data_IF_347799216278
#
_entry.id   IF_347799216278
#
_cell.length_a   1.000
_cell.length_b   1.000
_cell.length_c   1.000
_cell.angle_alpha   90.00
_cell.angle_beta   90.00
_cell.angle_gamma   90.00
#
_symmetry.space_group_name_H-M   'P 1'
#
loop_
_entity.id
_entity.type
_entity.pdbx_description
1 polymer ?
#
# COMPACT_ATOMS: atom_id res chain seq x y z
N UNK A 1 -5.71 9.59 39.99
CA UNK A 1 -6.40 10.95 39.57
C UNK A 1 -5.42 11.50 38.47
N UNK A 2 -4.14 11.67 39.14
CA UNK A 2 -3.16 12.94 38.83
C UNK A 2 -2.44 12.11 37.26
N UNK A 3 -2.17 10.41 37.50
CA UNK A 3 -2.04 9.58 36.01
C UNK A 3 -2.73 9.18 35.10
N UNK A 4 -4.10 9.46 35.65
CA UNK A 4 -4.86 9.20 34.33
C UNK A 4 -5.02 10.56 33.34
N UNK A 5 -4.88 11.45 34.24
CA UNK A 5 -5.05 13.03 33.74
C UNK A 5 -4.07 13.18 33.08
N UNK A 6 -2.58 12.66 33.55
CA UNK A 6 -1.72 12.97 32.20
C UNK A 6 -1.56 11.77 30.99
N UNK A 7 -1.98 10.79 31.11
CA UNK A 7 -2.63 9.94 29.98
C UNK A 7 -3.47 10.12 28.92
N UNK A 8 -4.78 10.36 29.59
CA UNK A 8 -5.18 11.08 28.84
C UNK A 8 -4.99 12.46 27.82
N UNK A 9 -3.88 13.45 28.48
CA UNK A 9 -3.31 14.33 27.73
C UNK A 9 -2.30 13.89 26.93
N UNK A 10 -1.66 12.97 27.11
CA UNK A 10 -0.29 12.30 26.43
C UNK A 10 -1.35 12.07 25.08
N UNK A 11 -2.29 11.17 25.38
CA UNK A 11 -3.36 10.51 24.42
C UNK A 11 -3.45 11.69 23.39
N UNK A 12 -4.42 12.83 23.55
CA UNK A 12 -4.82 13.93 23.06
C UNK A 12 -4.02 14.00 22.36
N UNK A 13 -2.67 14.69 22.55
CA UNK A 13 -1.64 15.35 22.14
C UNK A 13 -1.26 14.35 20.91
N UNK A 14 -1.30 12.81 21.46
CA UNK A 14 -0.61 12.06 20.30
C UNK A 14 -1.78 12.03 19.24
N UNK A 15 -2.99 11.62 19.39
CA UNK A 15 -4.23 11.97 18.02
C UNK A 15 -3.99 13.04 17.17
N UNK A 16 -3.62 14.58 18.25
CA UNK A 16 -3.38 15.38 17.79
C UNK A 16 -2.60 15.81 16.52
N UNK A 17 -1.26 15.16 17.03
CA UNK A 17 -0.09 15.22 16.59
C UNK A 17 -0.17 14.46 14.63
N UNK A 18 -1.04 13.07 15.11
CA UNK A 18 -1.21 11.97 14.30
C UNK A 18 -2.33 12.58 12.95
N UNK A 19 -3.20 13.73 13.58
CA UNK A 19 -3.55 14.07 12.33
C UNK A 19 -3.29 15.01 11.71
N UNK A 20 -2.24 15.96 12.37
CA UNK A 20 -1.43 17.06 11.41
C UNK A 20 -0.79 16.07 10.33
N UNK A 21 0.01 14.46 10.52
CA UNK A 21 1.10 14.11 10.11
C UNK A 21 -0.06 13.29 8.93
N UNK A 22 -1.26 12.96 9.50
CA UNK A 22 -2.25 12.25 7.93
C UNK A 22 -2.14 13.19 7.41
N UNK A 23 -2.85 15.04 7.56
CA UNK A 23 -3.26 15.42 6.12
C UNK A 23 -1.94 16.26 5.40
N UNK A 24 -0.33 15.89 6.03
CA UNK A 24 0.66 16.74 5.23
C UNK A 24 1.21 15.45 4.79
N UNK A 25 0.73 14.07 5.12
CA UNK A 25 1.88 13.00 4.30
C UNK A 25 1.31 12.21 4.50
N UNK A 26 -0.43 12.21 4.77
CA UNK A 26 -1.16 11.04 4.56
C UNK A 26 -1.26 10.20 5.49
N UNK A 27 -2.39 9.28 5.59
CA UNK A 27 -2.67 7.91 6.40
C UNK A 27 -1.80 7.12 6.71
N UNK A 28 -1.32 6.26 5.48
CA UNK A 28 -0.05 5.25 5.89
C UNK A 28 1.15 5.60 6.77
N UNK A 29 1.74 6.93 6.25
CA UNK A 29 2.49 7.55 7.13
C UNK A 29 2.32 7.93 8.90
N UNK A 30 0.77 8.35 8.94
CA UNK A 30 0.51 8.48 10.44
C UNK A 30 0.29 7.01 10.95
N UNK A 31 -0.15 5.97 10.15
CA UNK A 31 -0.20 4.70 10.81
C UNK A 31 1.32 4.34 10.90
N UNK A 32 2.12 4.84 10.50
CA UNK A 32 3.89 4.09 10.45
C UNK A 32 4.35 4.98 11.90
N UNK A 33 4.23 6.30 11.84
CA UNK A 33 5.06 6.49 12.78
C UNK A 33 4.40 6.84 13.99
N UNK A 34 2.99 6.68 14.16
CA UNK A 34 2.14 6.83 15.23
C UNK A 34 1.21 5.73 16.05
N UNK A 35 0.62 5.27 15.15
CA UNK A 35 -0.61 4.40 15.65
C UNK A 35 -0.10 2.93 15.42
N UNK A 36 1.04 2.42 14.92
CA UNK A 36 1.60 1.14 14.37
C UNK A 36 2.84 1.09 15.79
N UNK A 37 2.91 2.24 16.67
CA UNK A 37 4.37 2.27 17.49
C UNK A 37 3.64 1.93 18.94
N UNK A 38 4.44 1.05 19.52
CA UNK A 38 4.93 0.23 20.79
C UNK A 38 4.22 1.09 21.86
N UNK A 39 5.20 2.79 21.94
CA UNK A 39 4.90 3.77 22.87
C UNK A 39 3.21 4.21 22.87
N UNK A 40 2.89 4.28 21.42
CA UNK A 40 0.81 4.33 21.53
C UNK A 40 0.14 3.21 22.45
N UNK A 41 0.75 2.17 21.56
CA UNK A 41 0.30 0.63 22.61
C UNK A 41 0.32 0.59 24.03
N UNK A 42 1.34 0.95 24.52
CA UNK A 42 1.50 1.32 25.79
C UNK A 42 0.68 2.33 26.90
N UNK A 43 0.58 3.56 25.90
CA UNK A 43 -0.30 4.72 26.42
C UNK A 43 -1.96 3.83 26.25
N UNK A 44 -2.49 3.16 25.43
CA UNK A 44 -3.82 2.47 25.24
C UNK A 44 -3.76 1.23 26.60
N UNK A 45 -2.68 0.87 26.74
CA UNK A 45 -2.42 -0.41 27.79
C UNK A 45 -2.78 0.55 29.01
N UNK A 46 -1.96 1.37 29.36
CA UNK A 46 -2.06 2.01 30.63
C UNK A 46 -3.29 2.53 31.10
N UNK A 47 -3.89 2.73 30.02
CA UNK A 47 -5.42 3.30 30.33
C UNK A 47 -6.44 2.72 30.65
N UNK A 48 -6.31 1.62 29.63
CA UNK A 48 -7.30 0.83 30.21
C UNK A 48 -6.92 -0.03 31.60
N UNK A 49 -5.75 -0.20 31.96
CA UNK A 49 -5.28 -0.62 33.21
C UNK A 49 -5.83 0.52 34.84
N UNK A 50 -5.58 1.37 33.81
CA UNK A 50 -5.76 3.01 34.95
C UNK A 50 -7.48 2.76 34.93
N UNK A 51 -8.75 2.52 34.36
CA UNK A 51 -9.67 2.79 34.13
C UNK A 51 -10.31 1.71 34.94
N UNK A 52 -9.66 0.25 34.82
CA UNK A 52 -10.47 -0.82 35.37
C UNK A 52 -9.89 -0.61 36.94
N UNK A 53 -8.81 -0.21 36.99
CA UNK A 53 -8.58 -0.41 38.68
C UNK A 53 -9.24 0.92 39.39
N UNK A 54 -10.00 2.06 38.30
CA UNK A 54 -10.72 3.08 39.10
C UNK A 54 -12.11 2.33 39.31
N UNK A 55 -12.95 1.56 38.45
CA UNK A 55 -13.75 0.70 39.00
C UNK A 55 -13.96 -0.05 40.00
N UNK A 56 -12.75 -0.96 40.46
CA UNK A 56 -12.63 -1.46 41.52
C UNK A 56 -12.31 -0.59 42.92
N UNK A 57 -11.25 0.16 42.92
CA UNK A 57 -11.17 1.13 43.55
C UNK A 57 -12.05 1.78 44.26
N UNK A 58 -13.02 2.44 42.90
CA UNK A 58 -14.22 3.42 43.62
C UNK A 58 -15.54 2.42 44.10
N UNK A 59 -15.78 1.30 43.77
CA UNK A 59 -16.65 0.12 43.92
C UNK A 59 -17.79 0.74 43.19
N UNK A 60 -17.41 0.64 41.83
CA UNK A 60 -18.64 1.59 41.16
C UNK A 60 -19.60 0.28 40.52
N UNK A 61 -19.59 -0.92 40.66
CA UNK A 61 -20.48 -2.08 40.97
C UNK A 61 -21.99 -1.76 41.91
N UNK A 62 -21.71 -0.74 42.54
CA UNK A 62 -23.53 -0.32 43.30
C UNK A 62 -24.53 0.06 42.00
N UNK A 63 -25.54 -0.15 42.19
CA UNK A 63 -26.81 0.65 41.83
C UNK A 63 -26.74 2.22 42.06
N UNK A 64 -26.32 2.44 42.85
CA UNK A 64 -26.61 4.18 43.44
C UNK A 64 -25.08 5.29 42.34
N UNK A 65 -24.59 3.84 41.39
CA UNK A 65 -23.54 4.63 40.53
C UNK A 65 -23.70 4.06 39.39
N UNK A 66 -24.32 3.66 38.45
CA UNK A 66 -25.03 2.81 37.57
C UNK A 66 -24.41 3.60 36.58
N UNK A 67 -25.17 5.09 36.62
CA UNK A 67 -24.43 5.79 35.23
C UNK A 67 -23.10 5.53 35.19
N UNK A 68 -22.16 5.77 36.62
CA UNK A 68 -20.55 6.05 36.51
C UNK A 68 -19.83 4.52 35.78
N UNK A 69 -20.53 3.88 35.96
CA UNK A 69 -20.10 2.59 35.93
C UNK A 69 -20.25 2.10 34.34
N UNK A 70 -21.37 2.15 33.85
CA UNK A 70 -21.38 2.23 32.27
C UNK A 70 -20.88 3.09 31.55
N UNK A 71 -20.50 4.55 31.63
CA UNK A 71 -19.61 5.77 31.06
C UNK A 71 -18.19 5.06 31.20
N UNK A 72 -17.74 4.34 32.20
CA UNK A 72 -16.24 4.00 32.31
C UNK A 72 -16.17 2.06 31.57
N UNK A 73 -17.16 1.87 31.61
CA UNK A 73 -17.86 0.70 31.07
C UNK A 73 -17.27 0.65 29.39
N UNK A 74 -18.25 1.32 28.56
CA UNK A 74 -18.20 1.96 27.29
C UNK A 74 -16.45 2.27 26.64
N UNK A 75 -16.05 3.06 27.73
CA UNK A 75 -14.85 3.89 27.57
C UNK A 75 -13.62 2.51 27.42
N UNK A 76 -13.94 1.14 28.01
CA UNK A 76 -13.21 -0.14 28.19
C UNK A 76 -13.48 -0.94 26.62
N UNK A 77 -14.84 -1.07 26.20
CA UNK A 77 -15.31 -1.47 25.15
C UNK A 77 -14.69 -0.87 24.14
N UNK A 78 -14.68 0.61 24.04
CA UNK A 78 -14.20 1.79 22.92
C UNK A 78 -12.68 0.70 22.64
N UNK A 79 -12.04 1.13 23.82
CA UNK A 79 -10.38 0.35 24.15
C UNK A 79 -10.04 -0.89 23.54
N UNK A 80 -10.87 -1.98 23.82
CA UNK A 80 -10.72 -2.88 23.48
C UNK A 80 -11.27 -3.12 21.93
N UNK A 81 -12.28 -2.37 21.29
CA UNK A 81 -12.58 -2.52 19.98
C UNK A 81 -11.62 -2.28 18.85
N UNK A 82 -10.32 -0.80 19.84
CA UNK A 82 -9.70 -0.26 18.86
C UNK A 82 -8.11 -1.32 18.81
N UNK A 83 -8.00 -2.16 19.68
CA UNK A 83 -6.99 -3.34 20.08
C UNK A 83 -7.73 -4.69 18.66
N UNK A 84 -8.48 -4.28 19.06
CA UNK A 84 -9.41 -5.77 17.79
C UNK A 84 -9.18 -4.97 16.19
N UNK A 85 -9.46 -3.56 15.84
CA UNK A 85 -8.90 -3.13 14.81
C UNK A 85 -7.53 -2.94 14.62
N UNK A 86 -6.82 -2.69 14.92
CA UNK A 86 -5.46 -2.38 15.15
C UNK A 86 -4.98 -4.53 14.76
N UNK A 87 -5.13 -4.99 15.16
CA UNK A 87 -4.78 -6.39 15.32
C UNK A 87 -5.44 -7.23 14.36
N UNK A 88 -6.93 -7.73 14.13
CA UNK A 88 -7.40 -8.44 12.87
C UNK A 88 -8.08 -8.09 12.47
N UNK A 89 -8.39 -6.64 11.89
CA UNK A 89 -9.30 -6.09 11.11
C UNK A 89 -8.20 -5.76 9.37
N UNK A 90 -9.18 -5.86 8.72
CA UNK A 90 -8.80 -5.59 7.39
C UNK A 90 -9.74 -4.44 7.23
N UNK A 91 -8.70 -3.46 6.61
CA UNK A 91 -9.58 -1.77 6.28
C UNK A 91 -9.44 -1.80 4.60
N UNK A 92 -10.54 -1.27 3.63
CA UNK A 92 -10.37 -1.28 2.36
C UNK A 92 -11.59 -0.64 1.60
N UNK A 93 -11.58 -0.48 0.64
CA UNK A 93 -12.94 0.37 -0.04
C UNK A 93 -13.24 -0.66 -1.21
N UNK A 94 -14.83 -0.59 -1.67
CA UNK A 94 -15.73 -1.70 -1.97
C UNK A 94 -16.25 -0.86 -3.27
N UNK A 95 -15.90 -0.94 -4.52
CA UNK A 95 -16.67 0.43 -5.38
C UNK A 95 -17.62 -0.98 -6.02
N UNK A 96 -18.93 -0.64 -5.80
CA UNK A 96 -20.05 -1.38 -6.54
C UNK A 96 -20.55 -0.25 -7.20
N UNK A 97 -20.82 -0.84 -8.58
CA UNK A 97 -21.55 0.09 -9.59
C UNK A 97 -23.18 0.01 -9.38
N UNK A 98 -24.02 0.88 -9.55
CA UNK A 98 -25.55 0.40 -9.05
C UNK A 98 -25.73 -1.11 -10.74
N UNK A 99 -26.58 -1.72 -10.05
CA UNK A 99 -27.00 -2.73 -10.33
C UNK A 99 -26.36 -4.13 -9.88
N UNK A 100 -24.34 -3.60 -9.93
CA UNK A 100 -23.75 -4.59 -9.57
C UNK A 100 -23.79 -5.06 -8.39
N UNK A 101 -22.52 -6.29 -8.16
CA UNK A 101 -22.41 -6.62 -7.76
C UNK A 101 -21.24 -7.41 -7.27
N UNK A 102 -20.33 -7.13 -5.86
CA UNK A 102 -19.18 -7.84 -5.81
C UNK A 102 -18.99 -8.46 -4.81
N UNK A 103 -17.87 -9.12 -4.32
CA UNK A 103 -17.17 -10.15 -3.12
C UNK A 103 -15.69 -9.60 -3.01
N UNK A 104 -15.13 -8.51 -3.28
CA UNK A 104 -13.90 -8.40 -3.68
C UNK A 104 -13.75 -6.56 -3.05
N UNK A 105 -12.62 -6.12 -2.07
CA UNK A 105 -12.37 -4.73 -1.53
C UNK A 105 -10.97 -4.52 -2.06
N UNK A 106 -10.74 -3.26 -2.49
CA UNK A 106 -9.64 -3.29 -2.21
C UNK A 106 -9.20 -2.50 -0.83
N UNK A 107 -8.07 -3.20 -0.39
CA UNK A 107 -6.99 -2.87 0.86
C UNK A 107 -6.09 -1.62 0.44
N UNK A 108 -6.76 -0.60 2.12
CA UNK A 108 -5.83 0.51 2.38
C UNK A 108 -4.49 0.19 2.57
N UNK A 109 -4.27 -1.26 2.82
CA UNK A 109 -2.83 -1.02 3.70
C UNK A 109 -1.91 -2.24 2.48
N UNK A 110 -0.92 -1.73 2.43
CA UNK A 110 -0.08 -2.70 1.60
C UNK A 110 0.46 -3.56 2.02
N UNK A 111 0.56 -4.61 1.54
CA UNK A 111 1.39 -6.19 1.76
C UNK A 111 2.56 -6.43 0.65
N UNK A 112 3.61 -7.03 1.69
CA UNK A 112 4.43 -7.99 1.01
C UNK A 112 4.20 -9.55 0.65
N UNK A 113 3.53 -9.88 -0.84
CA UNK A 113 3.16 -10.96 -1.05
C UNK A 113 4.10 -11.77 -1.76
N UNK A 114 5.03 -13.10 -0.45
CA UNK A 114 5.57 -13.81 -1.00
C UNK A 114 5.12 -15.22 -1.67
N UNK A 115 5.52 -15.80 -2.45
CA UNK A 115 5.12 -16.75 -2.95
C UNK A 115 6.10 -17.63 -3.57
N UNK A 116 6.55 -18.81 -3.00
CA UNK A 116 7.28 -19.86 -2.88
C UNK A 116 6.85 -20.94 -3.88
N UNK A 117 7.48 -21.62 -4.91
CA UNK A 117 7.06 -23.00 -5.38
C UNK A 117 8.21 -23.30 -5.63
N UNK A 118 7.94 -24.74 -5.38
CA UNK A 118 9.23 -26.11 -6.01
C UNK A 118 8.74 -27.00 -6.99
N UNK A 119 7.11 -26.79 -7.26
CA UNK A 119 6.66 -27.62 -8.25
C UNK A 119 5.87 -28.44 -7.80
N UNK A 120 5.72 -28.86 -6.36
CA UNK A 120 5.07 -29.51 -5.90
C UNK A 120 4.80 -28.80 -4.84
N UNK A 121 4.69 -28.21 -3.76
CA UNK A 121 4.45 -27.35 -3.08
C UNK A 121 3.99 -26.11 -3.08
N UNK A 122 3.38 -25.27 -2.68
CA UNK A 122 3.04 -23.83 -2.93
C UNK A 122 2.85 -22.95 -1.75
N UNK A 123 3.93 -22.11 -1.00
CA UNK A 123 3.47 -21.38 0.05
C UNK A 123 3.43 -20.11 -0.17
N UNK A 124 2.29 -19.52 0.53
CA UNK A 124 1.90 -18.06 0.34
C UNK A 124 2.54 -17.78 2.02
N UNK A 125 3.22 -16.18 1.83
CA UNK A 125 3.10 -15.84 2.72
C UNK A 125 2.97 -14.24 2.58
N UNK A 126 1.96 -13.59 3.10
CA UNK A 126 1.45 -12.55 3.14
C UNK A 126 2.11 -11.61 4.69
N UNK A 127 2.99 -10.16 4.52
CA UNK A 127 2.90 -9.42 5.36
C UNK A 127 2.63 -7.69 5.41
N UNK A 128 1.79 -7.39 6.36
CA UNK A 128 1.20 -6.29 6.20
C UNK A 128 2.80 -4.85 6.42
N UNK A 129 2.83 -3.92 5.60
CA UNK A 129 4.20 -3.12 5.65
C UNK A 129 3.54 -1.79 5.99
N UNK A 130 4.12 -1.11 6.59
CA UNK A 130 3.78 0.43 7.18
C UNK A 130 5.09 1.33 5.94
N UNK A 131 4.64 1.18 4.96
CA UNK A 131 5.53 2.26 4.05
C UNK A 131 4.90 3.74 4.35
N UNK A 132 6.43 4.73 4.44
CA UNK A 132 6.12 6.37 4.50
C UNK A 132 6.83 6.90 3.85
N UNK A 133 7.10 8.09 3.23
CA UNK A 133 7.69 8.73 2.30
C UNK A 133 8.96 9.47 3.27
N UNK A 134 8.55 9.76 4.47
CA UNK A 134 9.58 10.18 5.10
C UNK A 134 9.84 9.06 6.63
N UNK A 135 9.90 7.83 6.69
CA UNK A 135 10.34 6.70 7.23
C UNK A 135 11.27 6.25 6.39
N UNK A 136 12.16 5.11 7.27
CA UNK A 136 13.48 4.40 6.54
C UNK A 136 12.76 3.76 5.54
N UNK A 137 11.62 3.02 5.91
CA UNK A 137 11.08 1.89 5.10
C UNK A 137 11.93 0.62 5.68
N UNK A 138 12.94 0.39 5.94
CA UNK A 138 13.68 -1.10 6.13
C UNK A 138 12.62 -2.44 6.81
N UNK A 139 12.70 -2.93 5.93
CA UNK A 139 12.42 -4.56 6.84
C UNK A 139 13.37 -5.16 6.41
N UNK A 140 12.65 -6.21 7.35
CA UNK A 140 13.89 -7.47 6.69
C UNK A 140 12.83 -9.10 7.36
N UNK A 141 12.42 -9.97 6.39
CA UNK A 141 11.68 -11.05 6.50
C UNK A 141 12.55 -12.22 6.22
N UNK A 142 12.10 -12.92 7.43
CA UNK A 142 12.94 -14.58 7.26
C UNK A 142 11.70 -15.33 7.02
N UNK A 143 11.42 -16.68 5.77
CA UNK A 143 10.20 -17.02 5.76
C UNK A 143 11.22 -18.46 5.56
N UNK A 144 10.41 -19.45 6.24
CA UNK A 144 11.10 -20.60 6.65
C UNK A 144 10.00 -21.48 5.35
N UNK A 145 10.50 -22.19 4.61
CA UNK A 145 10.00 -23.10 3.49
C UNK A 145 10.94 -24.47 3.79
N UNK A 146 10.05 -25.52 4.17
CA UNK A 146 10.98 -26.62 4.67
C UNK A 146 12.27 -26.63 5.15
N UNK A 147 13.24 -26.99 4.98
CA UNK A 147 14.51 -26.71 5.56
C UNK A 147 15.34 -26.14 5.01
N UNK A 148 14.86 -25.08 4.24
CA UNK A 148 15.35 -23.70 3.87
C UNK A 148 14.86 -22.65 4.23
N UNK A 149 15.81 -21.47 4.85
CA UNK A 149 15.28 -20.24 5.27
C UNK A 149 15.56 -19.20 4.41
N UNK A 150 14.58 -18.19 3.74
CA UNK A 150 14.40 -17.28 2.71
C UNK A 150 14.68 -16.28 3.65
N UNK A 151 15.58 -15.36 3.37
CA UNK A 151 15.69 -13.72 4.13
C UNK A 151 15.20 -13.19 2.83
N UNK A 152 14.63 -11.73 3.11
CA UNK A 152 14.07 -11.38 2.18
C UNK A 152 14.47 -9.45 2.81
N UNK A 153 15.21 -8.84 2.21
CA UNK A 153 15.47 -7.45 2.80
C UNK A 153 14.83 -6.19 1.70
N UNK A 154 14.32 -5.23 2.66
CA UNK A 154 14.20 -3.85 1.53
C UNK A 154 15.60 -3.52 0.76
N UNK A 155 16.06 -3.05 -0.09
CA UNK A 155 16.94 -1.80 -0.51
C UNK A 155 16.98 -0.87 -0.05
N UNK A 156 15.52 -0.85 -0.49
CA UNK A 156 15.27 1.13 -0.92
C UNK A 156 14.02 0.93 -0.71
N UNK A 157 13.00 2.02 -0.52
CA UNK A 157 11.62 2.39 -0.56
C UNK A 157 12.12 3.96 -1.58
N UNK A 158 11.35 4.06 -2.28
CA UNK A 158 11.14 5.57 -2.91
C UNK A 158 9.88 6.08 -3.34
N UNK A 159 9.67 6.98 -2.27
CA UNK A 159 7.95 7.70 -2.71
C UNK A 159 8.19 8.41 -3.86
N UNK A 160 7.18 8.99 -4.46
CA UNK A 160 6.97 9.43 -5.45
C UNK A 160 7.48 9.42 -6.47
N UNK A 161 8.33 8.60 -6.95
CA UNK A 161 9.07 8.41 -8.36
C UNK A 161 8.32 8.58 -9.68
N UNK A 162 8.73 9.27 -10.31
CA UNK A 162 8.24 8.94 -11.80
C UNK A 162 9.31 8.76 -13.04
N UNK A 163 8.96 7.80 -13.90
CA UNK A 163 9.68 7.10 -14.61
C UNK A 163 10.42 8.13 -15.31
N UNK A 164 11.31 8.31 -16.22
CA UNK A 164 11.69 9.34 -16.88
C UNK A 164 12.81 8.92 -17.62
N UNK A 165 13.04 9.49 -18.93
CA UNK A 165 13.95 8.53 -20.34
C UNK A 165 14.96 9.64 -20.32
N UNK A 166 16.12 9.18 -20.70
CA UNK A 166 17.44 10.26 -20.54
C UNK A 166 17.90 9.60 -21.60
N UNK A 167 17.90 10.68 -22.83
CA UNK A 167 18.01 10.46 -23.87
C UNK A 167 19.93 10.71 -24.28
N UNK A 168 20.34 9.66 -24.84
CA UNK A 168 21.97 10.01 -25.29
C UNK A 168 22.58 8.84 -24.36
N UNK A 169 22.19 8.22 -23.19
CA UNK A 169 22.88 7.28 -22.71
C UNK A 169 23.78 6.27 -22.60
N UNK A 170 25.30 6.30 -22.54
CA UNK A 170 25.92 5.11 -23.07
C UNK A 170 25.74 3.73 -22.28
N UNK A 171 25.49 2.96 -22.74
CA UNK A 171 24.52 1.62 -22.73
C UNK A 171 23.32 1.24 -22.29
N UNK A 172 22.78 2.91 -22.71
CA UNK A 172 21.15 2.63 -22.62
C UNK A 172 20.49 1.60 -23.66
N UNK A 173 19.47 1.32 -23.41
CA UNK A 173 18.66 0.84 -24.08
C UNK A 173 17.79 1.43 -25.40
N UNK A 174 17.46 1.12 -26.94
CA UNK A 174 16.50 1.51 -27.72
C UNK A 174 15.22 1.52 -27.32
N UNK A 175 14.49 2.72 -27.27
CA UNK A 175 13.54 2.58 -26.89
C UNK A 175 12.62 3.29 -27.61
N UNK A 176 11.23 2.79 -28.14
CA UNK A 176 9.96 3.65 -29.41
C UNK A 176 9.38 3.79 -28.28
N UNK A 177 9.41 5.25 -28.49
CA UNK A 177 7.79 6.07 -27.68
C UNK A 177 6.64 6.49 -28.54
N UNK A 178 6.18 5.58 -28.26
CA UNK A 178 4.87 6.14 -28.79
C UNK A 178 3.41 6.55 -28.25
N UNK A 179 2.56 7.65 -28.97
CA UNK A 179 1.45 7.88 -28.34
C UNK A 179 0.56 7.56 -29.17
N UNK A 180 -0.58 6.63 -27.99
CA UNK A 180 -1.85 5.61 -28.45
C UNK A 180 -3.26 6.77 -28.02
N UNK A 181 -4.16 6.83 -28.70
CA UNK A 181 -5.46 7.59 -27.66
C UNK A 181 -6.25 6.30 -26.87
N UNK A 182 -6.07 6.82 -25.67
CA UNK A 182 -6.91 6.25 -24.44
C UNK A 182 -8.03 6.39 -24.65
N UNK A 183 -8.74 5.73 -23.53
CA UNK A 183 -10.16 6.17 -22.63
C UNK A 183 -10.21 7.66 -22.25
N UNK A 184 -9.22 8.05 -21.24
CA UNK A 184 -8.73 9.12 -20.86
C UNK A 184 -8.15 10.43 -21.50
N UNK A 185 -7.72 10.14 -22.74
CA UNK A 185 -7.09 10.82 -23.80
C UNK A 185 -5.51 9.67 -24.10
N UNK A 186 -4.93 10.91 -24.59
CA UNK A 186 -3.47 10.06 -25.40
C UNK A 186 -2.74 9.43 -24.13
N UNK A 187 -2.18 8.50 -24.25
CA UNK A 187 -1.15 7.49 -23.31
C UNK A 187 -0.06 7.08 -24.02
N UNK A 188 1.00 7.37 -23.12
CA UNK A 188 2.53 6.86 -23.65
C UNK A 188 2.52 6.22 -23.24
N UNK A 189 3.25 4.97 -24.62
CA UNK A 189 3.45 3.65 -24.23
C UNK A 189 4.89 3.48 -24.83
N UNK A 190 5.59 2.75 -24.19
CA UNK A 190 6.70 2.67 -24.29
C UNK A 190 7.45 1.63 -24.66
N UNK A 191 8.30 0.57 -25.58
CA UNK A 191 8.61 -0.63 -26.19
C UNK A 191 10.05 -0.79 -26.05
N UNK A 192 10.49 -1.42 -25.36
CA UNK A 192 12.17 -1.75 -25.41
C UNK A 192 12.23 -2.49 -26.97
N UNK A 193 13.72 -2.63 -27.28
CA UNK A 193 14.51 -3.14 -28.30
C UNK A 193 14.09 -4.73 -28.39
N UNK A 194 13.75 -4.88 -29.62
CA UNK A 194 12.99 -6.51 -29.67
C UNK A 194 11.70 -6.89 -28.87
N UNK A 195 10.73 -6.01 -28.15
CA UNK A 195 10.05 -6.16 -27.60
C UNK A 195 8.80 -6.48 -28.36
N UNK A 196 7.73 -7.23 -28.41
CA UNK A 196 6.06 -7.37 -28.60
C UNK A 196 5.43 -7.05 -27.97
N UNK A 197 4.43 -6.20 -27.83
CA UNK A 197 3.18 -6.13 -26.72
C UNK A 197 2.16 -5.82 -27.63
N UNK A 198 0.97 -6.57 -26.64
CA UNK A 198 -0.12 -6.01 -27.42
C UNK A 198 -1.03 -4.67 -26.76
N UNK A 199 -1.10 -3.75 -27.74
CA UNK A 199 -1.80 -2.71 -26.79
C UNK A 199 -3.29 -2.14 -27.51
N UNK A 200 -4.18 -2.11 -26.70
CA UNK A 200 -5.55 -1.79 -27.00
C UNK A 200 -5.99 -3.21 -27.92
N UNK A 201 -5.67 -4.05 -28.24
CA UNK A 201 -5.65 -5.29 -28.75
C UNK A 201 -5.12 -5.32 -29.69
N UNK A 202 -4.35 -4.71 -30.40
CA UNK A 202 -3.15 -4.68 -31.76
C UNK A 202 -1.86 -5.55 -31.33
N UNK A 203 -0.85 -5.86 -32.42
CA UNK A 203 0.40 -6.57 -31.73
C UNK A 203 1.10 -4.74 -32.16
N UNK A 204 1.88 -4.74 -31.41
CA UNK A 204 2.99 -3.59 -31.53
C UNK A 204 4.53 -4.09 -31.43
N UNK A 205 5.59 -4.33 -32.34
CA UNK A 205 6.73 -4.70 -32.27
C UNK A 205 7.73 -3.80 -32.61
N UNK A 206 8.96 -3.88 -31.98
CA UNK A 206 10.38 -2.59 -32.10
C UNK A 206 11.07 -3.61 -32.44
N UNK A 207 12.00 -3.52 -33.75
CA UNK A 207 13.13 -4.35 -33.75
C UNK A 207 12.94 -5.75 -33.88
N UNK A 208 11.67 -6.57 -34.18
CA UNK A 208 11.01 -7.70 -33.82
C UNK A 208 9.94 -8.22 -34.35
N UNK A 209 10.28 -8.05 -36.26
CA UNK A 209 8.91 -8.30 -36.60
C UNK A 209 8.14 -9.48 -36.81
N UNK A 210 6.88 -9.45 -36.67
CA UNK A 210 5.82 -10.04 -36.47
C UNK A 210 4.63 -10.58 -37.71
N UNK A 211 4.20 -11.02 -38.52
CA UNK A 211 3.31 -11.17 -39.26
C UNK A 211 2.09 -10.81 -38.77
N UNK A 212 1.31 -9.64 -39.06
CA UNK A 212 0.05 -9.01 -38.96
C UNK A 212 0.00 -7.74 -37.73
N UNK A 213 1.18 -7.87 -37.01
CA UNK A 213 1.27 -7.01 -36.44
C UNK A 213 1.81 -5.57 -37.00
N UNK A 214 1.83 -4.37 -35.85
CA UNK A 214 2.34 -3.21 -36.34
C UNK A 214 3.87 -2.65 -36.06
N UNK A 215 4.52 -3.08 -37.02
CA UNK A 215 6.13 -3.49 -37.04
C UNK A 215 6.45 -1.86 -37.13
N UNK A 216 7.50 -1.87 -36.30
CA UNK A 216 8.73 -0.50 -36.10
C UNK A 216 10.14 -1.27 -36.41
N UNK A 217 11.03 -0.41 -37.41
CA UNK A 217 12.21 -1.01 -37.08
C UNK A 217 12.99 0.12 -37.19
N UNK A 218 13.87 0.20 -36.40
CA UNK A 218 14.90 1.49 -36.30
C UNK A 218 16.39 1.10 -37.42
N UNK A 219 17.01 2.13 -38.17
CA UNK A 219 17.91 2.26 -38.55
C UNK A 219 19.07 3.59 -38.32
N UNK A 220 20.01 3.76 -37.47
CA UNK A 220 20.24 4.70 -37.51
C UNK A 220 19.05 5.85 -36.52
N UNK A 221 19.07 6.72 -37.81
CA UNK A 221 17.91 8.08 -37.24
C UNK A 221 16.43 7.93 -37.98
N UNK A 222 16.58 7.04 -38.63
CA UNK A 222 15.22 6.68 -39.41
C UNK A 222 13.80 5.75 -38.67
N UNK A 223 13.04 5.68 -38.39
CA UNK A 223 12.06 4.51 -37.89
C UNK A 223 11.21 4.48 -39.18
N UNK A 224 11.08 2.88 -39.22
CA UNK A 224 10.38 2.23 -40.14
C UNK A 224 9.17 1.90 -39.61
N UNK A 225 7.83 2.17 -40.17
CA UNK A 225 6.60 1.53 -39.62
C UNK A 225 6.08 0.59 -41.07
N UNK A 226 5.91 -0.56 -40.36
CA UNK A 226 4.90 -1.48 -41.85
C UNK A 226 3.96 -1.61 -40.87
N UNK A 227 2.61 -1.50 -41.15
CA UNK A 227 1.37 -1.96 -40.51
C UNK A 227 0.52 -2.46 -41.46
N UNK A 228 -0.54 -3.56 -41.49
CA UNK A 228 -1.58 -3.86 -42.04
C UNK A 228 -2.69 -3.13 -42.05
N UNK A 229 -2.96 -2.16 -41.30
CA UNK A 229 -3.61 -0.89 -41.10
C UNK A 229 -2.87 0.03 -41.97
N UNK A 230 -3.74 1.22 -42.35
CA UNK A 230 -3.35 2.52 -42.71
C UNK A 230 -2.83 3.54 -41.37
N UNK A 231 -1.96 3.56 -41.68
CA UNK A 231 -0.74 4.40 -40.79
C UNK A 231 -0.83 5.92 -41.28
N UNK A 232 -1.79 7.60 -40.67
CA UNK A 232 -1.83 8.51 -40.82
C UNK A 232 -0.17 9.15 -39.87
N UNK A 233 0.64 9.47 -41.00
CA UNK A 233 2.03 10.45 -40.14
C UNK A 233 1.18 12.11 -40.13
N UNK A 234 1.04 12.21 -38.53
CA UNK A 234 1.34 13.53 -38.75
C UNK A 234 2.61 14.11 -38.51
N UNK A 235 2.94 15.09 -39.81
CA UNK A 235 4.16 15.96 -39.98
C UNK A 235 4.01 17.24 -38.87
#
# INVERSE_FOLDING_TARGET
MKLMSILILLFAFAIGYATFIENDFGRSTSKALIFSKWWFEGILILLTYNMINNLIKRKLFRLDKIAALTFHLAFICILIGAGITRYISYEGMMHIREGDSTNLFISDDTFLQVHIDDKKHQYKYDKKLYLSGITSNIFNLNVNFKDNNIAISSIEFLPNVKDSLFVGFEGGKKMLHLIVPGENGMQDEFLSDKEQRIIKGEFFTFNNPLVGAINFSSNSDLIYCNSPNFVHVMS
#
